data_IF_444690664926
#
_entry.id   IF_444690664926
#
_cell.length_a   1.000
_cell.length_b   1.000
_cell.length_c   1.000
_cell.angle_alpha   90.00
_cell.angle_beta   90.00
_cell.angle_gamma   90.00
#
_symmetry.space_group_name_H-M   'P 1'
#
loop_
_entity.id
_entity.type
_entity.pdbx_description
1 polymer ?
#
# COMPACT_ATOMS: atom_id res chain seq x y z
N UNK A 1 -1.08 3.42 -15.08
CA UNK A 1 -0.35 2.24 -15.14
C UNK A 1 -1.28 1.17 -14.01
N UNK A 2 -1.30 0.39 -14.52
CA UNK A 2 -1.96 -0.41 -13.05
C UNK A 2 -0.53 -0.93 -12.13
N UNK A 3 -1.35 -0.45 -10.51
CA UNK A 3 -0.31 -0.72 -9.51
C UNK A 3 -0.54 -2.61 -9.29
N UNK A 4 0.37 -3.00 -9.07
CA UNK A 4 0.30 -4.76 -8.22
C UNK A 4 1.89 -4.39 -6.84
N UNK A 5 1.42 -6.04 -6.71
CA UNK A 5 2.12 -6.08 -5.55
C UNK A 5 3.78 -5.80 -5.96
N UNK A 6 4.21 -5.58 -7.07
CA UNK A 6 5.50 -5.59 -7.63
C UNK A 6 6.23 -3.35 -7.05
N UNK A 7 4.61 -3.16 -7.26
CA UNK A 7 4.89 -1.91 -7.40
C UNK A 7 5.71 -1.10 -6.04
N UNK A 8 6.32 -0.43 -6.35
CA UNK A 8 7.33 0.12 -4.81
C UNK A 8 5.98 1.02 -4.25
N UNK A 9 5.95 0.93 -2.74
CA UNK A 9 5.44 1.60 -1.65
C UNK A 9 5.28 2.88 -2.26
N UNK A 10 6.57 3.63 -2.40
CA UNK A 10 6.91 4.85 -3.06
C UNK A 10 5.97 5.38 -4.19
N UNK A 11 5.86 4.52 -4.78
CA UNK A 11 4.63 4.92 -6.27
C UNK A 11 3.34 5.16 -6.03
N UNK A 12 2.64 4.25 -4.95
CA UNK A 12 1.40 4.35 -4.53
C UNK A 12 1.42 5.74 -3.46
N UNK A 13 2.34 5.89 -2.46
CA UNK A 13 2.40 7.20 -1.91
C UNK A 13 2.46 8.07 -2.64
N UNK A 14 3.03 8.63 -3.87
CA UNK A 14 3.09 9.84 -4.34
C UNK A 14 1.80 9.81 -5.16
N UNK A 15 0.86 8.89 -5.61
CA UNK A 15 -0.44 9.00 -6.19
C UNK A 15 -1.60 9.36 -4.65
N UNK A 16 -2.15 10.85 -5.01
CA UNK A 16 -2.92 11.24 -3.82
C UNK A 16 -4.21 10.53 -4.07
N UNK A 17 -4.38 9.58 -5.06
CA UNK A 17 -5.87 8.69 -5.33
C UNK A 17 -5.79 7.70 -4.14
N UNK A 18 -4.21 7.34 -4.23
CA UNK A 18 -4.33 5.74 -3.43
C UNK A 18 -3.92 6.09 -1.98
N UNK A 19 -3.43 7.55 -1.81
CA UNK A 19 -3.09 7.80 -0.37
C UNK A 19 -4.63 8.05 0.22
N UNK A 20 -5.64 8.18 -0.20
CA UNK A 20 -7.01 8.39 0.08
C UNK A 20 -7.84 7.39 0.15
N UNK A 21 -7.23 6.29 -0.57
CA UNK A 21 -8.31 4.93 -0.84
C UNK A 21 -7.31 4.13 0.98
N UNK A 22 -6.02 4.32 0.60
CA UNK A 22 -5.15 3.54 2.04
C UNK A 22 -5.54 4.13 3.27
N UNK A 23 -5.57 5.23 3.45
CA UNK A 23 -6.42 5.86 4.62
C UNK A 23 -8.03 5.44 5.34
N UNK A 24 -8.49 4.91 4.29
CA UNK A 24 -9.87 4.20 4.75
C UNK A 24 -9.49 2.92 4.99
N UNK A 25 -8.36 2.02 4.32
CA UNK A 25 -8.03 0.92 5.36
C UNK A 25 -7.24 0.99 6.23
N UNK A 26 -6.49 1.54 6.22
CA UNK A 26 -5.10 2.04 7.30
C UNK A 26 -5.27 3.44 7.86
N UNK A 27 -6.07 3.86 8.67
CA UNK A 27 -5.82 5.16 9.21
C UNK A 27 -4.32 5.51 9.82
N UNK A 28 -3.95 6.92 9.35
CA UNK A 28 -2.51 7.08 9.69
C UNK A 28 -1.34 6.18 9.11
N UNK A 29 -1.97 5.87 8.60
CA UNK A 29 -1.18 4.65 7.54
C UNK A 29 0.55 5.87 7.07
N UNK A 30 0.17 6.71 6.37
CA UNK A 30 0.67 7.79 5.41
C UNK A 30 1.51 8.49 6.72
N UNK A 31 1.44 8.25 7.76
CA UNK A 31 2.16 9.43 9.14
C UNK A 31 3.37 7.93 9.39
N UNK A 32 2.97 6.82 9.16
CA UNK A 32 3.65 5.56 10.06
C UNK A 32 5.66 5.94 9.70
N UNK A 33 6.22 6.35 10.82
CA UNK A 33 7.61 6.36 10.05
C UNK A 33 8.30 5.06 9.59
N UNK A 34 7.56 3.88 9.51
CA UNK A 34 7.92 2.75 8.89
C UNK A 34 7.71 2.82 7.21
N UNK A 35 6.93 3.64 6.79
CA UNK A 35 6.60 4.38 5.72
C UNK A 35 7.54 4.91 4.69
N UNK A 36 8.15 5.79 5.42
CA UNK A 36 9.47 6.35 5.04
C UNK A 36 9.91 5.02 4.67
N UNK A 37 10.61 4.00 5.12
CA UNK A 37 11.52 2.67 4.94
C UNK A 37 11.06 1.86 4.52
N UNK A 38 9.54 1.75 3.88
CA UNK A 38 8.90 1.07 3.05
C UNK A 38 8.98 1.46 1.39
N UNK A 39 8.62 2.76 1.45
CA UNK A 39 9.06 3.29 0.30
C UNK A 39 9.67 3.05 -0.85
N UNK A 40 10.76 2.61 -0.30
CA UNK A 40 11.69 2.26 -1.30
C UNK A 40 11.67 0.60 -1.56
N UNK A 41 10.35 0.07 -0.87
CA UNK A 41 10.13 -1.86 -1.02
C UNK A 41 9.03 -2.19 -1.74
N UNK A 42 9.20 -2.80 -2.47
CA UNK A 42 7.67 -3.50 -2.76
C UNK A 42 6.27 -3.85 -1.77
N UNK A 43 5.62 -3.67 -2.62
CA UNK A 43 4.15 -4.22 -1.77
C UNK A 43 3.76 -5.48 -1.33
N UNK A 44 4.82 -6.69 -2.14
CA UNK A 44 5.20 -7.82 -1.88
C UNK A 44 6.09 -8.18 -0.91
N UNK A 45 7.57 -7.37 -0.74
CA UNK A 45 8.17 -7.54 -0.15
C UNK A 45 7.86 -6.98 2.10
N UNK A 46 7.06 -5.75 1.39
CA UNK A 46 6.22 -5.88 3.03
C UNK A 46 5.27 -6.83 3.20
N UNK A 47 4.69 -7.69 2.50
CA UNK A 47 3.43 -8.56 2.83
C UNK A 47 4.55 -9.44 3.75
N UNK A 48 5.80 -9.75 2.75
CA UNK A 48 6.79 -10.90 3.20
C UNK A 48 7.43 -10.32 4.95
N UNK A 49 7.31 -9.42 5.11
CA UNK A 49 7.29 -8.34 6.72
C UNK A 49 6.63 -9.27 7.99
N UNK A 50 7.40 -9.68 8.92
CA UNK A 50 6.46 -10.15 10.01
C UNK A 50 5.28 -9.02 10.51
N UNK A 51 5.84 -7.50 10.73
CA UNK A 51 5.39 -6.45 10.91
C UNK A 51 4.33 -6.24 10.11
N UNK A 52 4.22 -6.28 9.25
CA UNK A 52 2.81 -6.42 8.17
C UNK A 52 1.93 -7.72 8.78
N UNK A 53 2.21 -8.51 9.17
CA UNK A 53 1.45 -9.82 8.64
C UNK A 53 0.70 -9.60 10.78
N UNK A 54 1.32 -8.58 11.37
CA UNK A 54 1.41 -8.31 12.96
C UNK A 54 0.01 -6.97 12.78
N UNK A 55 0.13 -6.05 12.16
CA UNK A 55 -0.47 -5.34 11.10
C UNK A 55 -1.68 -5.76 10.81
N UNK A 56 -1.82 -6.87 10.55
CA UNK A 56 -3.34 -7.13 9.62
C UNK A 56 -3.25 -7.13 8.64
N UNK A 57 -1.99 -6.67 7.84
CA UNK A 57 -1.64 -6.42 6.64
C UNK A 57 -1.85 -8.08 6.19
N UNK A 58 -3.04 -8.60 4.97
CA UNK A 58 -2.54 -9.51 4.20
C UNK A 58 -2.84 -9.49 2.68
N UNK A 59 -2.08 -10.31 1.99
CA UNK A 59 -2.24 -10.25 0.53
C UNK A 59 -3.55 -9.98 -0.36
N UNK A 60 -4.34 -10.28 0.25
CA UNK A 60 -6.34 -10.23 -0.09
C UNK A 60 -6.44 -8.75 0.00
N UNK A 61 -6.01 -8.02 1.43
CA UNK A 61 -6.45 -6.60 1.75
C UNK A 61 -5.85 -5.90 0.69
N UNK A 62 -4.32 -6.36 0.21
CA UNK A 62 -3.59 -5.00 -0.17
C UNK A 62 -4.06 -5.96 -2.12
N UNK A 63 -4.30 -6.60 -2.21
CA UNK A 63 -4.93 -6.69 -3.91
C UNK A 63 -6.52 -6.13 -4.08
N UNK A 64 -7.08 -6.09 -3.07
CA UNK A 64 -8.36 -5.33 -2.79
C UNK A 64 -7.99 -3.95 -3.10
N UNK A 65 -7.37 -3.45 -2.38
CA UNK A 65 -6.67 -2.19 -2.15
C UNK A 65 -6.31 -1.62 -3.36
N UNK A 66 -5.80 -2.21 -4.23
CA UNK A 66 -4.55 -2.06 -5.27
C UNK A 66 -5.50 -2.34 -6.78
N UNK A 67 -7.27 -2.83 -6.06
CA UNK A 67 -8.12 -3.16 -7.60
C UNK A 67 -9.05 -1.31 -7.45
N UNK A 68 -9.28 -0.97 -6.10
CA UNK A 68 -10.19 0.15 -6.03
C UNK A 68 -9.03 1.02 -6.71
N UNK A 69 -7.53 1.18 -6.20
CA UNK A 69 -6.84 2.34 -6.83
C UNK A 69 -7.18 2.57 -8.32
N UNK A 70 -6.61 1.11 -8.78
CA UNK A 70 -6.45 1.10 -10.32
C UNK A 70 -8.01 1.44 -10.71
N UNK A 71 -9.08 0.96 -10.28
CA UNK A 71 -10.53 1.43 -10.86
C UNK A 71 -11.03 3.06 -11.02
N UNK A 72 -10.06 3.57 -10.09
CA UNK A 72 -10.58 4.91 -9.15
C UNK A 72 -9.59 6.04 -10.55
N UNK A 73 -8.28 5.18 -10.62
CA UNK A 73 -7.42 6.23 -11.82
C UNK A 73 -7.94 5.98 -12.90
N UNK A 74 -9.17 5.42 -13.39
CA UNK A 74 -9.33 5.36 -15.12
C UNK A 74 -10.91 6.88 -15.33
#
# INVERSE_FOLDING_TARGET
MAYTLDTTVGEILDDTNAVEILEKYAPEVSKNPMLALARGMTLKSILAMPQAKQAGLTEEMVTKVLEEINAKSK
#
